data_IF_587455851769
#
_entry.id   IF_587455851769
#
_cell.length_a   1.000
_cell.length_b   1.000
_cell.length_c   1.000
_cell.angle_alpha   90.00
_cell.angle_beta   90.00
_cell.angle_gamma   90.00
#
_symmetry.space_group_name_H-M   'P 1'
#
loop_
_entity.id
_entity.type
_entity.pdbx_description
1 polymer ?
#
# COMPACT_ATOMS: atom_id res chain seq x y z
N UNK A 1 7.32 -12.14 15.64
CA UNK A 1 6.62 -11.03 15.58
C UNK A 1 6.96 -10.54 14.67
N UNK A 2 5.87 -9.73 13.57
CA UNK A 2 5.85 -9.00 12.39
C UNK A 2 5.87 -7.36 12.38
N UNK A 3 6.95 -7.01 11.68
CA UNK A 3 6.98 -5.43 12.13
C UNK A 3 7.93 -4.74 10.94
N UNK A 4 7.49 -3.55 10.56
CA UNK A 4 8.21 -2.38 9.62
C UNK A 4 9.58 -2.32 10.52
N UNK A 5 10.68 -2.32 9.60
CA UNK A 5 11.76 -2.33 10.01
C UNK A 5 11.97 -0.56 11.02
N UNK A 6 11.23 0.16 10.36
CA UNK A 6 11.44 1.61 10.72
C UNK A 6 10.64 2.03 12.12
N UNK A 7 9.39 1.61 12.20
CA UNK A 7 8.71 1.07 13.07
C UNK A 7 9.64 0.75 14.62
N UNK A 8 9.77 0.05 14.22
CA UNK A 8 10.63 -1.07 15.51
C UNK A 8 11.86 -0.30 15.88
N UNK A 9 12.80 0.35 14.88
CA UNK A 9 13.82 0.83 15.19
C UNK A 9 13.51 2.16 15.99
N UNK A 10 12.17 2.73 15.63
CA UNK A 10 11.66 3.95 16.85
C UNK A 10 11.00 3.64 18.23
N UNK A 11 10.87 2.42 18.18
CA UNK A 11 10.10 2.08 19.09
C UNK A 11 11.57 1.43 20.05
N UNK A 12 12.76 0.81 19.84
CA UNK A 12 13.61 0.54 20.29
C UNK A 12 14.35 1.84 20.75
N UNK A 13 14.38 3.06 19.67
CA UNK A 13 15.20 4.30 20.62
C UNK A 13 13.90 4.85 21.93
N UNK A 14 13.17 4.67 21.73
CA UNK A 14 11.84 5.22 22.85
C UNK A 14 12.39 4.32 23.97
N UNK A 15 12.46 2.99 24.01
CA UNK A 15 12.86 2.11 25.06
C UNK A 15 14.50 2.52 25.50
N UNK A 16 15.55 2.58 24.43
CA UNK A 16 16.53 3.08 25.16
C UNK A 16 16.93 4.20 25.65
N UNK A 17 16.08 5.19 24.78
CA UNK A 17 15.76 6.66 25.76
C UNK A 17 15.25 6.55 27.24
N UNK A 18 14.13 6.08 27.56
CA UNK A 18 13.17 5.60 28.71
C UNK A 18 14.53 5.06 30.09
N UNK A 19 15.14 4.26 29.39
CA UNK A 19 16.03 3.01 30.49
C UNK A 19 17.36 4.25 30.91
N UNK A 20 17.91 5.30 29.73
CA UNK A 20 18.93 6.36 30.25
C UNK A 20 18.53 7.28 31.17
N UNK A 21 16.79 7.75 31.11
CA UNK A 21 16.46 8.62 31.96
C UNK A 21 16.20 8.38 32.98
N UNK A 22 15.66 6.78 33.02
CA UNK A 22 15.66 6.48 34.46
C UNK A 22 16.92 5.92 35.68
N UNK A 23 18.38 5.00 34.72
CA UNK A 23 19.14 4.73 34.92
C UNK A 23 20.43 5.42 34.73
N UNK A 24 20.40 6.74 34.27
CA UNK A 24 21.61 7.47 33.78
C UNK A 24 22.52 6.73 32.19
N UNK A 25 23.28 7.94 31.84
CA UNK A 25 23.64 7.59 30.39
C UNK A 25 24.83 6.59 30.29
N UNK A 26 25.12 6.29 31.04
CA UNK A 26 26.71 5.34 31.23
C UNK A 26 25.99 3.93 30.89
N UNK A 27 24.73 3.75 30.99
CA UNK A 27 24.11 2.48 31.23
C UNK A 27 23.64 2.13 29.85
N UNK A 28 24.37 0.78 29.46
CA UNK A 28 24.43 -0.31 27.93
C UNK A 28 23.29 -1.00 28.32
N UNK A 29 22.14 0.00 27.63
CA UNK A 29 20.72 0.00 27.89
C UNK A 29 20.12 -0.84 26.63
N UNK A 30 21.47 -1.49 25.41
CA UNK A 30 20.93 -2.49 24.01
C UNK A 30 20.25 -3.78 24.93
N UNK A 31 21.47 -4.39 25.62
CA UNK A 31 21.06 -5.59 26.09
C UNK A 31 20.13 -6.04 26.69
N UNK A 32 19.02 -4.84 27.63
CA UNK A 32 18.48 -5.23 28.05
C UNK A 32 16.92 -4.82 27.23
N UNK A 33 16.82 -3.83 26.37
CA UNK A 33 16.21 -4.06 25.88
C UNK A 33 15.81 -5.13 24.38
N UNK A 34 17.06 -5.75 24.18
CA UNK A 34 17.07 -6.55 23.28
C UNK A 34 16.41 -8.02 24.48
N UNK A 35 16.82 -8.32 25.61
CA UNK A 35 16.07 -9.34 26.29
C UNK A 35 14.72 -9.07 26.35
N UNK A 36 14.08 -8.36 26.33
CA UNK A 36 12.75 -7.93 27.15
C UNK A 36 12.09 -8.30 25.63
N UNK A 37 12.48 -7.94 24.38
CA UNK A 37 12.33 -8.13 22.86
C UNK A 37 12.16 -9.83 23.03
N UNK A 38 13.52 -10.23 23.08
CA UNK A 38 13.57 -11.62 23.30
C UNK A 38 12.08 -12.23 24.10
N UNK A 39 11.43 -12.28 25.41
CA UNK A 39 11.67 -12.85 26.17
C UNK A 39 9.58 -12.37 25.90
N UNK A 40 9.77 -11.94 24.54
CA UNK A 40 8.36 -11.55 23.52
C UNK A 40 7.80 -12.52 22.71
N UNK A 41 9.20 -12.48 22.01
CA UNK A 41 9.14 -12.67 20.55
C UNK A 41 10.25 -13.55 19.85
N UNK A 42 10.25 -14.84 20.07
CA UNK A 42 11.37 -15.78 19.62
C UNK A 42 11.36 -16.20 17.93
N UNK A 43 10.86 -15.37 17.06
CA UNK A 43 11.04 -15.07 15.50
C UNK A 43 10.56 -13.67 15.55
N UNK A 44 11.43 -12.98 14.87
CA UNK A 44 11.13 -11.73 14.42
C UNK A 44 11.78 -11.69 12.78
N UNK A 45 10.55 -10.57 12.37
CA UNK A 45 10.56 -10.86 10.75
C UNK A 45 10.20 -9.78 10.44
N UNK A 46 11.20 -8.75 9.98
CA UNK A 46 11.37 -7.20 9.70
C UNK A 46 11.00 -7.22 8.36
N UNK A 47 9.99 -6.73 7.99
CA UNK A 47 9.58 -5.78 6.53
C UNK A 47 10.01 -4.80 5.80
N UNK A 48 10.61 -4.65 4.72
CA UNK A 48 11.54 -3.71 3.80
C UNK A 48 12.27 -3.60 5.11
N UNK A 49 13.52 -3.98 5.55
CA UNK A 49 14.18 -3.72 6.16
C UNK A 49 15.50 -2.51 5.35
N UNK A 50 15.91 -1.69 5.72
CA UNK A 50 16.60 -0.12 5.34
C UNK A 50 16.98 0.66 6.56
N UNK A 51 18.51 0.79 6.22
CA UNK A 51 19.33 1.34 7.46
C UNK A 51 19.36 3.06 6.42
N UNK A 52 18.86 4.07 6.66
CA UNK A 52 19.14 5.24 6.23
C UNK A 52 19.35 6.66 7.26
N UNK A 53 19.17 5.91 8.57
CA UNK A 53 19.67 7.18 9.85
C UNK A 53 20.74 6.52 10.25
N UNK A 54 21.82 7.63 10.43
CA UNK A 54 22.71 7.05 11.32
C UNK A 54 22.86 6.67 12.72
N UNK A 55 21.84 7.14 13.46
CA UNK A 55 21.02 6.72 14.84
C UNK A 55 20.59 5.26 14.91
N UNK A 56 19.99 4.74 13.81
CA UNK A 56 19.98 3.36 13.66
C UNK A 56 21.29 2.71 13.21
N UNK A 57 21.96 3.15 12.07
CA UNK A 57 23.39 2.20 12.04
C UNK A 57 24.09 2.40 13.10
N UNK A 58 23.91 2.96 13.75
CA UNK A 58 25.09 2.86 14.93
C UNK A 58 24.53 1.83 16.38
N UNK A 59 23.45 1.46 16.41
CA UNK A 59 22.91 0.77 17.40
C UNK A 59 23.05 -0.42 17.32
N UNK A 60 22.34 -0.77 15.67
CA UNK A 60 21.82 -1.80 15.10
C UNK A 60 22.57 -3.28 14.82
N UNK A 61 24.14 -3.67 14.80
CA UNK A 61 25.34 -4.27 15.09
C UNK A 61 24.84 -5.31 16.55
N UNK A 62 24.81 -4.24 17.38
CA UNK A 62 24.50 -4.92 18.92
C UNK A 62 23.25 -5.03 18.71
N UNK A 63 22.46 -4.68 18.99
CA UNK A 63 21.10 -5.05 18.50
C UNK A 63 20.50 -6.46 18.31
N UNK A 64 21.29 -6.39 17.02
CA UNK A 64 21.15 -7.80 16.75
C UNK A 64 22.10 -9.32 17.07
N UNK A 65 23.24 -8.45 17.20
CA UNK A 65 23.95 -9.73 18.54
C UNK A 65 22.97 -10.02 19.16
N UNK A 66 22.67 -9.00 20.27
CA UNK A 66 21.90 -9.28 21.78
C UNK A 66 20.77 -10.57 20.98
N UNK A 67 20.05 -9.84 19.93
CA UNK A 67 18.57 -10.34 19.90
C UNK A 67 19.01 -12.30 19.48
N UNK A 68 20.20 -12.04 18.57
CA UNK A 68 20.67 -13.31 18.16
C UNK A 68 21.24 -14.03 19.48
N UNK A 69 21.88 -13.79 20.45
CA UNK A 69 22.30 -14.24 21.39
C UNK A 69 21.24 -14.95 22.25
N UNK A 70 20.18 -14.30 22.43
CA UNK A 70 18.97 -14.47 22.68
C UNK A 70 17.86 -15.47 22.15
N UNK A 71 18.97 -16.09 21.08
CA UNK A 71 17.72 -17.24 20.31
C UNK A 71 16.99 -16.94 19.40
N UNK A 72 16.81 -15.55 19.47
CA UNK A 72 16.02 -15.07 18.39
C UNK A 72 16.44 -15.08 17.21
N UNK A 73 15.35 -15.94 16.26
CA UNK A 73 15.32 -15.85 14.73
C UNK A 73 14.84 -14.67 13.89
N UNK A 74 16.02 -14.66 12.92
CA UNK A 74 15.72 -13.22 12.23
C UNK A 74 15.35 -13.52 10.73
N UNK A 75 14.09 -13.07 10.22
CA UNK A 75 14.03 -13.67 9.00
C UNK A 75 13.57 -12.19 8.58
N UNK A 76 14.30 -11.48 7.27
CA UNK A 76 14.03 -10.13 6.94
C UNK A 76 13.90 -9.96 5.51
N UNK A 77 12.91 -9.34 5.02
CA UNK A 77 13.00 -8.70 3.49
C UNK A 77 13.84 -7.37 3.58
N UNK A 78 14.41 -7.24 1.76
CA UNK A 78 14.85 -6.15 1.57
C UNK A 78 15.00 -5.42 0.35
N UNK A 79 15.03 -4.26 -0.18
CA UNK A 79 15.01 -4.25 -1.64
C UNK A 79 16.59 -4.00 -1.63
N UNK A 80 17.39 -4.33 -0.99
CA UNK A 80 18.58 -3.58 -1.24
C UNK A 80 19.77 -5.28 -0.73
N UNK A 81 20.60 -5.23 -1.69
CA UNK A 81 21.67 -6.33 -1.10
C UNK A 81 22.03 -6.12 0.11
N UNK A 82 22.34 -6.85 1.09
CA UNK A 82 23.06 -6.45 2.15
C UNK A 82 24.68 -5.56 2.27
N UNK A 83 25.62 -5.47 1.02
CA UNK A 83 26.43 -4.70 0.93
C UNK A 83 25.94 -3.50 0.05
N UNK A 84 24.89 -3.07 0.35
CA UNK A 84 24.52 -1.86 -0.26
C UNK A 84 23.53 -1.23 0.86
N UNK A 85 23.62 -1.90 2.06
CA UNK A 85 22.60 -1.58 3.26
C UNK A 85 23.44 -0.38 3.62
N UNK A 86 22.39 0.70 3.56
CA UNK A 86 23.21 2.20 4.78
C UNK A 86 24.34 2.66 3.30
N UNK A 87 24.30 2.87 2.07
CA UNK A 87 25.26 3.12 1.20
C UNK A 87 25.23 4.47 1.01
N UNK A 88 26.38 5.33 0.73
CA UNK A 88 26.35 7.00 0.81
C UNK A 88 25.92 7.31 2.50
N UNK A 89 25.93 6.12 3.61
CA UNK A 89 25.68 6.76 4.89
C UNK A 89 26.70 7.58 5.53
N UNK A 90 26.28 8.46 6.25
CA UNK A 90 27.22 9.41 7.06
C UNK A 90 28.46 7.82 8.13
N UNK A 91 29.36 8.15 8.07
CA UNK A 91 30.18 6.97 8.76
C UNK A 91 29.91 5.72 8.12
N UNK A 92 30.16 5.38 7.38
CA UNK A 92 29.25 3.91 6.14
C UNK A 92 30.18 2.94 7.66
N UNK A 93 31.66 3.15 7.43
CA UNK A 93 32.86 2.12 8.01
C UNK A 93 32.20 1.40 9.02
N UNK A 94 31.43 2.50 9.96
CA UNK A 94 31.15 1.98 11.75
C UNK A 94 30.37 1.42 11.16
N UNK A 95 29.60 1.02 10.25
CA UNK A 95 28.12 0.31 9.64
C UNK A 95 28.60 -1.28 9.35
N UNK A 96 29.82 -1.29 8.55
CA UNK A 96 30.12 -2.56 7.29
C UNK A 96 30.06 -3.52 8.65
N UNK A 97 30.47 -3.64 9.97
CA UNK A 97 30.64 -5.01 10.94
C UNK A 97 29.00 -5.39 11.09
N UNK A 98 27.78 -4.73 11.38
CA UNK A 98 26.84 -5.28 10.67
C UNK A 98 26.16 -5.77 9.61
N UNK A 99 26.37 -5.31 8.87
CA UNK A 99 26.70 -6.07 7.38
C UNK A 99 27.28 -7.45 7.32
N UNK A 100 28.76 -7.87 7.95
CA UNK A 100 29.33 -8.41 7.61
C UNK A 100 28.46 -9.44 9.02
N UNK A 101 27.82 -9.44 9.96
CA UNK A 101 26.59 -9.90 10.63
C UNK A 101 26.07 -10.69 10.54
N UNK A 102 25.24 -9.86 9.34
CA UNK A 102 23.95 -9.79 8.97
C UNK A 102 24.41 -11.70 7.10
N UNK A 103 25.43 -11.18 7.19
CA UNK A 103 26.01 -11.95 6.10
C UNK A 103 26.53 -13.14 6.21
N UNK A 104 26.96 -13.03 7.51
CA UNK A 104 27.68 -14.43 8.64
C UNK A 104 26.55 -15.11 9.12
N UNK A 105 25.41 -14.47 9.53
CA UNK A 105 24.49 -15.36 10.82
C UNK A 105 23.27 -15.38 9.62
N UNK A 106 22.93 -14.77 8.45
CA UNK A 106 21.66 -15.13 7.69
C UNK A 106 21.48 -15.39 6.67
N UNK A 107 21.07 -16.36 5.89
CA UNK A 107 21.02 -16.97 4.49
C UNK A 107 20.69 -15.72 3.53
N UNK A 108 21.34 -15.09 2.65
CA UNK A 108 21.09 -14.38 1.86
C UNK A 108 20.13 -15.04 0.58
N UNK A 109 18.82 -14.95 0.39
CA UNK A 109 18.02 -15.09 -0.65
C UNK A 109 18.18 -13.99 -1.49
N UNK A 110 18.26 -14.33 -3.40
CA UNK A 110 18.29 -13.02 -3.53
C UNK A 110 17.10 -13.42 -4.70
N UNK A 111 16.04 -12.78 -4.83
CA UNK A 111 14.95 -13.10 -5.23
C UNK A 111 14.78 -11.89 -6.60
N UNK A 112 16.03 -12.57 -7.67
CA UNK A 112 16.14 -12.03 -8.88
C UNK A 112 15.27 -12.91 -9.64
N UNK A 113 13.71 -12.01 -9.66
CA UNK A 113 12.99 -12.54 -10.73
C UNK A 113 13.12 -11.64 -11.98
N UNK A 114 13.11 -11.93 -13.17
CA UNK A 114 12.74 -11.05 -14.42
C UNK A 114 11.78 -10.68 -14.17
N UNK A 115 10.58 -11.61 -13.77
CA UNK A 115 9.37 -10.99 -13.60
C UNK A 115 8.77 -10.46 -12.25
N UNK A 116 8.60 -9.09 -12.25
CA UNK A 116 7.76 -8.47 -11.40
C UNK A 116 6.34 -8.70 -11.35
N UNK A 117 6.14 -9.57 -10.20
CA UNK A 117 4.87 -10.16 -9.71
C UNK A 117 3.79 -9.04 -9.38
N UNK A 118 3.99 -7.78 -9.64
CA UNK A 118 3.03 -6.85 -9.76
C UNK A 118 3.28 -6.49 -11.34
N UNK A 119 3.97 -7.01 -12.05
CA UNK A 119 3.52 -6.21 -13.45
C UNK A 119 3.04 -7.62 -14.13
N UNK A 120 2.73 -8.83 -13.60
CA UNK A 120 2.47 -10.00 -14.30
C UNK A 120 1.03 -9.90 -14.44
N UNK A 121 0.38 -9.61 -15.78
CA UNK A 121 -1.08 -9.91 -16.37
C UNK A 121 -1.95 -10.79 -15.42
N UNK A 122 -2.65 -10.19 -14.25
CA UNK A 122 -3.37 -11.21 -13.35
C UNK A 122 -4.69 -11.26 -14.16
N UNK A 123 -5.65 -12.21 -14.45
CA UNK A 123 -6.68 -12.22 -14.56
C UNK A 123 -7.91 -11.28 -14.11
N UNK A 124 -7.81 -10.19 -14.94
CA UNK A 124 -9.15 -8.89 -14.16
C UNK A 124 -10.59 -9.76 -13.97
N UNK A 125 -10.69 -9.99 -12.13
CA UNK A 125 -11.61 -10.59 -11.60
C UNK A 125 -12.95 -9.74 -12.12
N UNK A 126 -12.87 -8.45 -13.00
CA UNK A 126 -13.93 -7.68 -13.19
C UNK A 126 -14.52 -6.94 -11.93
N UNK A 127 -13.98 -6.58 -11.31
CA UNK A 127 -14.67 -5.51 -9.91
C UNK A 127 -14.13 -3.97 -10.13
N UNK A 128 -13.86 -3.84 -11.71
CA UNK A 128 -14.02 -2.46 -11.94
C UNK A 128 -15.16 -2.02 -13.50
N UNK A 129 -15.98 -1.68 -13.02
CA UNK A 129 -16.44 -1.17 -14.13
C UNK A 129 -16.14 0.19 -14.76
N UNK A 130 -16.04 0.52 -16.08
CA UNK A 130 -15.44 1.66 -17.23
C UNK A 130 -16.69 2.25 -17.67
N UNK A 131 -17.06 3.21 -17.88
CA UNK A 131 -18.52 3.60 -18.26
C UNK A 131 -18.95 3.68 -17.49
N UNK A 132 -19.90 5.22 -17.09
CA UNK A 132 -21.21 5.18 -16.34
C UNK A 132 -22.16 4.82 -17.03
N UNK A 133 -22.28 3.96 -17.79
CA UNK A 133 -23.50 3.43 -18.57
C UNK A 133 -24.17 2.98 -17.41
N UNK A 134 -25.64 2.22 -18.32
CA UNK A 134 -26.95 1.50 -17.78
C UNK A 134 -26.07 -0.19 -17.33
N UNK A 135 -25.45 -0.44 -17.80
CA UNK A 135 -24.47 -1.50 -17.36
C UNK A 135 -24.11 -1.15 -15.55
N UNK A 136 -23.25 -0.05 -15.25
CA UNK A 136 -22.61 0.14 -14.21
C UNK A 136 -23.46 -0.11 -12.78
N UNK A 137 -24.96 -0.12 -12.85
CA UNK A 137 -26.14 -0.35 -12.03
C UNK A 137 -26.19 -1.49 -11.72
N UNK A 138 -26.28 -2.74 -12.95
CA UNK A 138 -25.93 -4.15 -12.78
C UNK A 138 -24.65 -4.92 -13.01
N UNK A 139 -23.32 -3.67 -12.90
CA UNK A 139 -22.30 -4.39 -12.14
C UNK A 139 -22.68 -4.31 -10.54
N UNK A 140 -22.58 -3.20 -10.01
CA UNK A 140 -22.64 -3.33 -8.49
C UNK A 140 -24.22 -3.96 -7.89
N UNK A 141 -25.39 -4.19 -8.21
CA UNK A 141 -26.03 -5.06 -7.69
C UNK A 141 -25.13 -6.62 -7.71
N UNK A 142 -24.77 -6.90 -8.78
CA UNK A 142 -24.15 -8.24 -9.00
C UNK A 142 -23.19 -8.18 -7.65
N UNK A 143 -22.04 -7.53 -7.73
CA UNK A 143 -21.43 -7.60 -6.92
C UNK A 143 -21.57 -7.00 -5.33
N UNK A 144 -22.50 -6.74 -4.73
CA UNK A 144 -23.39 -6.35 -3.73
C UNK A 144 -23.93 -7.70 -3.56
N UNK A 145 -24.41 -8.10 -4.38
CA UNK A 145 -25.19 -9.66 -3.89
C UNK A 145 -23.82 -11.19 -3.87
N UNK A 146 -22.16 -10.45 -4.70
CA UNK A 146 -21.87 -11.61 -3.77
C UNK A 146 -20.55 -11.35 -3.02
N UNK A 147 -20.51 -9.98 -2.51
CA UNK A 147 -20.11 -9.63 -1.35
C UNK A 147 -20.65 -9.76 -0.11
N UNK A 148 -21.96 -9.34 -0.19
CA UNK A 148 -23.06 -9.05 0.68
C UNK A 148 -23.70 -10.25 1.78
N UNK A 149 -24.21 -9.84 2.12
CA UNK A 149 -25.03 -10.71 3.06
C UNK A 149 -25.83 -11.74 2.29
N UNK A 150 -25.33 -13.09 1.77
CA UNK A 150 -26.44 -14.25 0.77
C UNK A 150 -27.47 -14.80 1.71
N UNK A 151 -27.94 -14.51 2.62
CA UNK A 151 -29.31 -14.43 3.59
C UNK A 151 -30.44 -13.13 3.51
N UNK A 152 -29.50 -12.02 3.36
CA UNK A 152 -30.32 -10.63 3.50
C UNK A 152 -30.32 -9.95 2.12
N UNK A 153 -30.70 -9.73 1.53
CA UNK A 153 -30.64 -9.37 0.24
C UNK A 153 -30.82 -8.07 -0.06
N UNK A 154 -31.68 -7.42 1.33
CA UNK A 154 -31.71 -5.65 1.30
C UNK A 154 -30.67 -5.25 2.02
N UNK A 155 -30.35 -3.99 1.74
CA UNK A 155 -29.35 -3.10 2.21
C UNK A 155 -30.09 -2.15 3.11
N UNK A 156 -29.22 -2.32 4.60
CA UNK A 156 -30.01 -1.43 5.61
C UNK A 156 -29.07 0.00 5.72
N UNK A 157 -29.06 1.05 6.01
CA UNK A 157 -28.25 2.32 6.99
C UNK A 157 -27.52 1.95 7.91
N UNK A 158 -26.03 2.04 8.16
CA UNK A 158 -25.71 2.58 9.48
C UNK A 158 -24.99 4.04 9.87
N UNK A 159 -24.53 3.74 10.96
CA UNK A 159 -23.72 4.96 11.49
C UNK A 159 -22.47 4.22 12.17
N UNK A 160 -21.30 5.22 11.72
CA UNK A 160 -20.04 4.38 12.56
C UNK A 160 -19.90 6.33 13.15
N UNK A 161 -19.16 5.75 14.29
CA UNK A 161 -18.73 7.19 15.17
C UNK A 161 -17.17 6.84 15.17
N UNK A 162 -16.83 8.11 15.01
CA UNK A 162 -15.36 8.39 14.77
C UNK A 162 -15.33 9.70 15.57
N UNK A 163 -14.46 9.33 16.67
CA UNK A 163 -14.11 10.68 17.92
C UNK A 163 -15.23 11.87 18.29
N UNK A 164 -15.96 10.93 18.66
CA UNK A 164 -17.63 11.64 18.70
C UNK A 164 -18.28 12.22 17.27
N UNK A 165 -17.62 11.74 15.84
CA UNK A 165 -18.49 12.61 14.55
C UNK A 165 -19.06 11.14 14.03
N UNK A 166 -20.27 11.46 13.60
CA UNK A 166 -20.93 10.47 12.91
C UNK A 166 -21.22 10.08 11.78
N UNK A 167 -20.62 9.20 11.01
CA UNK A 167 -19.89 9.11 9.47
C UNK A 167 -21.12 8.08 9.07
N UNK A 168 -22.08 8.46 8.11
CA UNK A 168 -23.22 7.63 7.90
C UNK A 168 -23.02 6.54 6.41
N UNK A 169 -23.19 5.73 6.68
CA UNK A 169 -23.02 4.68 5.39
C UNK A 169 -24.46 4.00 4.79
N UNK A 170 -24.53 5.00 3.92
CA UNK A 170 -26.25 4.67 3.33
C UNK A 170 -26.29 3.43 2.91
N UNK A 171 -25.73 2.32 2.76
CA UNK A 171 -26.02 1.12 2.30
C UNK A 171 -25.07 0.08 2.61
N UNK A 172 -25.16 -1.06 3.38
CA UNK A 172 -24.80 -1.86 4.30
C UNK A 172 -25.74 -3.82 3.76
N UNK A 173 -24.84 -4.14 3.17
CA UNK A 173 -25.13 -5.51 3.35
C UNK A 173 -24.09 -6.78 4.07
N UNK A 174 -24.58 -6.91 4.84
CA UNK A 174 -23.48 -8.04 5.53
C UNK A 174 -22.27 -6.98 5.84
N UNK A 175 -20.86 -7.18 6.14
CA UNK A 175 -19.89 -6.33 5.97
C UNK A 175 -18.90 -5.89 4.56
N UNK A 176 -20.29 -5.30 4.01
CA UNK A 176 -20.28 -5.03 2.49
C UNK A 176 -20.75 -3.56 2.64
N UNK A 177 -20.08 -2.46 2.47
CA UNK A 177 -20.38 -0.77 2.43
C UNK A 177 -20.23 -0.42 1.14
N UNK A 178 -21.63 0.51 0.75
CA UNK A 178 -22.03 0.79 -0.81
C UNK A 178 -21.82 2.29 -0.46
N UNK A 179 -21.33 3.00 -1.06
CA UNK A 179 -21.26 4.61 -1.46
C UNK A 179 -20.92 5.00 -2.51
N UNK A 180 -21.70 5.99 -3.16
CA UNK A 180 -21.34 6.90 -4.04
C UNK A 180 -20.29 7.91 -4.14
N UNK A 181 -19.58 8.15 -4.97
CA UNK A 181 -18.12 8.61 -4.90
C UNK A 181 -18.39 9.91 -4.17
N UNK A 182 -19.87 10.82 -4.56
CA UNK A 182 -19.72 11.86 -3.41
C UNK A 182 -20.02 11.75 -2.40
N UNK A 183 -20.53 10.56 -1.78
CA UNK A 183 -21.35 10.39 -0.36
C UNK A 183 -19.93 9.94 0.58
N UNK A 184 -19.09 9.07 -0.26
CA UNK A 184 -17.47 8.93 0.27
C UNK A 184 -16.70 10.45 0.37
N UNK A 185 -16.45 10.79 -0.51
CA UNK A 185 -15.26 11.57 -1.04
C UNK A 185 -15.47 12.71 -0.43
N UNK A 186 -16.77 13.35 -1.10
CA UNK A 186 -17.48 14.51 -1.15
C UNK A 186 -17.63 15.12 -0.26
N UNK A 187 -17.69 14.51 1.34
CA UNK A 187 -18.13 14.82 2.33
C UNK A 187 -16.48 15.00 3.42
N UNK A 188 -16.70 16.19 4.09
CA UNK A 188 -15.54 16.33 4.95
C UNK A 188 -15.18 15.16 5.71
N UNK A 189 -14.80 14.26 5.15
CA UNK A 189 -14.15 12.87 5.60
C UNK A 189 -12.28 12.70 5.40
N UNK A 190 -11.62 12.73 6.84
CA UNK A 190 -10.18 12.41 6.59
C UNK A 190 -9.66 10.30 6.45
N UNK A 191 -8.67 10.39 6.89
CA UNK A 191 -7.72 9.35 6.90
C UNK A 191 -8.63 8.64 8.66
N UNK A 192 -9.02 9.12 9.45
CA UNK A 192 -9.13 8.59 10.42
C UNK A 192 -10.79 7.76 10.39
N UNK A 193 -11.52 8.77 9.68
CA UNK A 193 -13.10 7.78 9.44
C UNK A 193 -12.75 6.60 8.23
N UNK A 194 -11.69 6.79 7.38
CA UNK A 194 -11.58 5.73 6.08
C UNK A 194 -11.27 4.32 6.93
N UNK A 195 -9.86 4.66 8.38
CA UNK A 195 -9.55 3.43 9.44
C UNK A 195 -10.50 2.93 9.81
N UNK A 196 -11.79 3.77 10.56
CA UNK A 196 -12.68 3.07 11.09
C UNK A 196 -13.73 2.47 10.26
N UNK A 197 -13.91 3.22 9.03
CA UNK A 197 -14.54 2.20 8.08
C UNK A 197 -13.82 0.72 7.85
N UNK A 198 -12.62 0.87 7.83
CA UNK A 198 -11.59 -0.31 7.28
C UNK A 198 -12.09 -1.24 8.64
N UNK A 199 -12.19 -1.19 9.72
CA UNK A 199 -12.31 -2.04 10.87
C UNK A 199 -13.90 -2.77 10.69
N UNK A 200 -15.00 -1.82 10.18
CA UNK A 200 -15.87 -1.95 10.68
C UNK A 200 -16.48 -3.30 9.15
N UNK A 201 -16.11 -2.69 7.78
CA UNK A 201 -16.04 -3.81 6.75
C UNK A 201 -14.95 -4.43 6.05
N UNK A 202 -15.14 -5.13 5.44
CA UNK A 202 -14.72 -5.88 4.67
C UNK A 202 -14.42 -5.67 2.80
N UNK A 203 -15.10 -5.42 2.89
CA UNK A 203 -16.08 -5.02 1.12
C UNK A 203 -16.38 -3.54 1.12
N UNK A 204 -15.75 -3.09 0.40
CA UNK A 204 -16.13 -1.75 -0.06
C UNK A 204 -16.86 -1.42 -1.79
N UNK A 205 -17.96 -1.16 -1.84
CA UNK A 205 -18.21 -0.81 -3.41
C UNK A 205 -18.30 1.05 -3.47
N UNK A 206 -17.92 1.51 -4.22
CA UNK A 206 -17.68 3.10 -4.83
C UNK A 206 -18.36 3.25 -6.16
N UNK A 207 -19.82 3.96 -6.12
CA UNK A 207 -19.90 3.81 -7.76
C UNK A 207 -19.88 5.24 -8.22
N UNK A 208 -19.66 5.69 -9.22
CA UNK A 208 -20.08 7.10 -9.83
C UNK A 208 -18.73 7.96 -9.67
N UNK A 209 -17.46 7.33 -9.86
CA UNK A 209 -16.14 7.74 -9.78
C UNK A 209 -15.86 8.74 -10.75
N UNK A 210 -15.94 9.81 -10.67
CA UNK A 210 -15.79 10.45 -11.83
C UNK A 210 -13.89 10.78 -12.02
N UNK A 211 -13.80 11.25 -13.17
CA UNK A 211 -12.38 11.81 -13.09
C UNK A 211 -11.97 12.74 -12.79
N UNK A 212 -10.72 13.23 -12.31
CA UNK A 212 -10.60 14.08 -11.03
C UNK A 212 -9.66 15.41 -11.66
N UNK A 213 -9.69 16.53 -12.01
CA UNK A 213 -9.19 17.29 -13.03
C UNK A 213 -8.70 18.52 -11.73
N UNK A 214 -7.43 19.04 -12.24
CA UNK A 214 -7.51 19.96 -11.48
C UNK A 214 -7.85 20.79 -10.20
N UNK A 215 -9.43 21.29 -11.06
CA UNK A 215 -9.83 21.82 -9.49
C UNK A 215 -10.53 20.99 -8.93
N UNK A 216 -10.08 19.91 -8.27
CA UNK A 216 -10.67 18.83 -7.88
C UNK A 216 -9.55 17.90 -7.15
N UNK A 217 -8.52 18.63 -6.66
CA UNK A 217 -7.75 17.98 -6.36
C UNK A 217 -7.11 17.89 -5.07
N UNK A 218 -8.09 18.26 -4.32
CA UNK A 218 -8.53 17.82 -2.97
C UNK A 218 -9.41 16.63 -2.79
N UNK A 219 -10.66 16.42 -3.65
CA UNK A 219 -10.83 14.93 -3.96
C UNK A 219 -10.30 14.24 -4.58
N UNK A 220 -9.11 14.31 -5.39
CA UNK A 220 -8.40 13.18 -5.76
C UNK A 220 -7.43 12.88 -4.73
N UNK A 221 -7.01 13.70 -3.66
CA UNK A 221 -5.72 13.10 -2.44
C UNK A 221 -6.70 12.76 -1.31
N UNK A 222 -8.05 12.85 -1.20
CA UNK A 222 -9.34 11.88 -0.31
C UNK A 222 -9.13 10.83 -0.76
N UNK A 223 -9.32 10.43 -2.12
CA UNK A 223 -9.43 9.37 -2.66
C UNK A 223 -8.71 8.52 -3.06
N UNK A 224 -7.12 8.96 -2.61
CA UNK A 224 -6.05 8.30 -2.42
C UNK A 224 -5.78 7.75 -0.89
N UNK A 225 -6.17 8.77 -0.27
CA UNK A 225 -5.87 8.35 0.97
C UNK A 225 -6.89 6.96 1.67
N UNK A 226 -8.44 6.89 0.41
CA UNK A 226 -9.32 6.23 1.17
C UNK A 226 -8.35 4.84 0.54
N UNK A 227 -8.13 4.97 -0.89
CA UNK A 227 -7.33 3.57 -1.50
C UNK A 227 -6.14 3.04 -0.86
N UNK A 228 -5.84 3.85 -0.30
CA UNK A 228 -3.85 3.56 0.56
C UNK A 228 -5.03 2.80 1.81
N UNK A 229 -5.98 3.24 2.63
CA UNK A 229 -6.42 2.36 3.37
C UNK A 229 -6.96 1.46 3.48
N UNK A 230 -7.68 0.69 2.14
CA UNK A 230 -8.61 0.24 1.57
C UNK A 230 -7.51 -1.13 1.15
N UNK A 231 -6.15 -0.38 0.64
CA UNK A 231 -4.95 -1.33 0.30
C UNK A 231 -4.69 -2.37 1.66
N UNK A 232 -4.46 -1.45 2.94
CA UNK A 232 -3.42 -1.46 3.69
C UNK A 232 -4.42 -2.64 4.70
N UNK A 233 -6.04 -2.04 4.92
CA UNK A 233 -6.54 -2.81 5.32
C UNK A 233 -7.04 -4.36 4.66
N UNK A 234 -6.59 -4.65 3.42
CA UNK A 234 -6.56 -5.75 2.56
C UNK A 234 -8.30 -6.02 2.21
N UNK A 235 -8.68 -5.06 2.20
CA UNK A 235 -10.52 -5.03 1.87
C UNK A 235 -10.91 -5.12 0.07
N UNK A 236 -11.76 -5.88 0.39
CA UNK A 236 -12.14 -5.29 -1.49
C UNK A 236 -12.79 -4.30 -1.57
N UNK A 237 -12.27 -3.99 -3.55
CA UNK A 237 -12.60 -2.82 -3.75
C UNK A 237 -13.30 -2.86 -5.08
N UNK A 238 -14.73 -2.70 -5.12
CA UNK A 238 -15.07 -2.57 -6.45
C UNK A 238 -15.75 -1.36 -6.89
N UNK A 239 -15.61 -0.64 -7.97
CA UNK A 239 -15.50 0.47 -8.67
C UNK A 239 -16.89 0.66 -9.75
N UNK A 240 -16.84 1.45 -9.96
CA UNK A 240 -17.68 2.03 -11.30
C UNK A 240 -16.95 3.36 -11.67
N UNK A 241 -16.49 3.82 -12.78
CA UNK A 241 -15.55 4.90 -13.11
C UNK A 241 -16.18 5.53 -14.45
N UNK A 242 -16.13 6.88 -14.22
CA UNK A 242 -16.44 7.95 -15.65
C UNK A 242 -15.44 7.37 -16.76
N UNK A 243 -14.31 7.42 -16.39
CA UNK A 243 -12.90 7.14 -17.13
C UNK A 243 -11.99 6.32 -16.90
N UNK A 244 -11.43 5.43 -17.41
CA UNK A 244 -10.25 4.68 -17.30
C UNK A 244 -9.09 5.06 -16.15
N UNK A 245 -8.96 3.74 -15.02
CA UNK A 245 -8.00 3.59 -13.71
C UNK A 245 -6.83 5.21 -14.43
N UNK A 246 -6.11 4.93 -15.95
CA UNK A 246 -5.34 5.89 -15.65
C UNK A 246 -5.49 7.38 -15.89
N UNK A 247 -6.54 7.44 -15.89
CA UNK A 247 -6.94 9.03 -16.55
C UNK A 247 -8.17 9.46 -15.25
N UNK A 248 -8.06 8.60 -13.90
CA UNK A 248 -9.25 9.30 -13.13
C UNK A 248 -8.31 10.48 -12.74
N UNK A 249 -7.00 10.62 -11.97
CA UNK A 249 -6.75 11.98 -11.32
C UNK A 249 -6.23 12.79 -12.43
N UNK A 250 -5.96 12.23 -13.73
CA UNK A 250 -5.53 13.03 -14.40
C UNK A 250 -6.24 13.34 -16.24
N UNK A 251 -6.25 14.14 -16.29
CA UNK A 251 -7.23 14.62 -17.59
C UNK A 251 -6.71 14.18 -19.03
N UNK A 252 -6.64 13.63 -20.39
CA UNK A 252 -6.20 13.55 -21.31
C UNK A 252 -5.77 14.62 -21.91
N UNK A 253 -6.46 15.68 -21.84
CA UNK A 253 -6.12 17.38 -22.10
C UNK A 253 -4.83 17.30 -21.34
N UNK A 254 -4.49 17.23 -19.84
CA UNK A 254 -3.29 17.63 -19.20
C UNK A 254 -1.96 16.79 -19.68
N UNK A 255 -2.76 15.64 -19.99
CA UNK A 255 -1.69 14.24 -20.03
C UNK A 255 -0.81 15.04 -21.94
N UNK A 256 -2.26 15.35 -22.65
CA UNK A 256 -1.26 15.70 -24.09
C UNK A 256 -0.80 16.90 -23.78
N UNK A 257 -1.05 18.55 -22.73
CA UNK A 257 -0.75 19.43 -22.81
C UNK A 257 0.96 19.54 -22.32
N UNK A 258 0.86 18.60 -21.12
CA UNK A 258 2.33 17.82 -20.71
C UNK A 258 3.39 17.62 -21.60
N UNK A 259 2.72 16.61 -22.58
CA UNK A 259 3.98 16.09 -22.95
C UNK A 259 4.32 16.89 -24.24
N UNK A 260 3.02 17.42 -25.13
CA UNK A 260 3.56 18.98 -25.68
C UNK A 260 4.55 19.80 -24.90
N UNK A 261 4.63 20.54 -23.77
CA UNK A 261 5.73 21.06 -23.19
C UNK A 261 6.95 20.57 -23.12
N UNK A 262 6.74 19.24 -23.23
CA UNK A 262 7.85 18.32 -22.98
C UNK A 262 8.33 18.19 -24.60
N UNK A 263 7.78 17.89 -25.20
CA UNK A 263 8.28 17.94 -27.20
C UNK A 263 8.29 19.13 -27.48
N UNK A 264 8.19 19.89 -26.61
CA UNK A 264 8.94 21.14 -26.99
C UNK A 264 10.74 21.09 -26.68
N UNK A 265 10.33 21.07 -25.79
CA UNK A 265 11.86 21.24 -25.11
C UNK A 265 12.93 19.91 -25.75
N UNK A 266 12.12 18.70 -26.45
CA UNK A 266 12.88 17.72 -26.97
C UNK A 266 13.00 17.96 -28.36
N UNK A 267 12.25 18.82 -29.13
CA UNK A 267 12.38 19.11 -30.18
C UNK A 267 13.28 20.37 -30.77
N UNK A 268 13.89 20.99 -29.73
CA UNK A 268 14.88 22.12 -29.62
C UNK A 268 16.38 21.03 -30.01
N UNK A 269 15.85 19.27 -29.20
CA UNK A 269 18.08 19.27 -29.23
C UNK A 269 17.65 17.82 -30.26
N UNK A 270 16.82 17.45 -31.16
CA UNK A 270 16.91 16.68 -32.39
C UNK A 270 15.37 17.03 -33.21
N UNK A 271 15.72 17.15 -34.70
CA UNK A 271 15.08 17.55 -35.49
C UNK A 271 14.33 16.25 -36.27
N UNK A 272 13.36 15.93 -36.53
CA UNK A 272 12.72 15.64 -37.65
C UNK A 272 11.83 14.30 -37.30
N UNK A 273 10.88 14.33 -38.23
CA UNK A 273 10.37 12.99 -38.84
C UNK A 273 8.46 12.52 -37.99
N UNK A 274 7.43 13.13 -39.20
CA UNK A 274 6.46 13.32 -39.04
C UNK A 274 6.16 11.54 -38.87
N UNK A 275 5.38 10.75 -38.04
CA UNK A 275 4.08 9.74 -38.30
C UNK A 275 2.60 9.97 -37.70
N UNK A 276 1.90 9.57 -38.67
CA UNK A 276 0.64 10.02 -38.09
C UNK A 276 0.22 9.81 -36.17
N UNK A 277 -0.09 11.17 -35.57
CA UNK A 277 0.20 11.38 -34.33
C UNK A 277 -0.74 10.49 -33.66
N UNK A 278 -1.88 10.16 -34.48
CA UNK A 278 -3.27 9.68 -33.80
C UNK A 278 -2.81 7.78 -33.72
N UNK A 279 -2.44 7.37 -34.91
CA UNK A 279 -1.55 5.94 -34.70
C UNK A 279 -1.11 5.24 -33.43
N UNK A 280 0.04 6.61 -33.14
CA UNK A 280 1.51 6.12 -31.94
C UNK A 280 0.68 6.21 -31.14
N UNK A 281 -0.65 7.25 -30.70
CA UNK A 281 -1.22 7.32 -29.69
C UNK A 281 -2.04 6.32 -29.10
N UNK A 282 -3.02 5.36 -29.75
CA UNK A 282 -3.89 4.74 -29.39
C UNK A 282 -2.90 3.09 -28.99
N UNK A 283 -1.83 2.95 -30.11
CA UNK A 283 -0.79 1.70 -29.25
C UNK A 283 -0.34 1.90 -28.01
N UNK A 284 0.17 3.50 -27.50
CA UNK A 284 0.56 3.61 -26.34
C UNK A 284 -0.25 3.78 -25.27
N UNK A 285 -1.56 3.74 -25.29
CA UNK A 285 -2.41 4.04 -24.31
C UNK A 285 -3.09 2.63 -23.76
N UNK A 286 -2.85 1.85 -24.56
CA UNK A 286 -3.03 0.21 -24.11
C UNK A 286 -1.92 -0.35 -23.04
N UNK A 287 -0.82 0.09 -23.11
CA UNK A 287 0.07 -0.25 -21.74
C UNK A 287 0.33 0.64 -21.15
N UNK A 288 -0.55 0.12 -19.96
CA UNK A 288 -0.76 1.16 -18.79
C UNK A 288 0.54 1.02 -18.21
N UNK A 289 1.29 0.02 -17.97
CA UNK A 289 2.64 0.14 -17.70
C UNK A 289 3.97 1.15 -18.12
N UNK A 290 3.99 1.73 -19.58
CA UNK A 290 4.89 2.55 -20.00
C UNK A 290 3.62 4.14 -19.31
N UNK A 291 2.31 4.08 -19.42
CA UNK A 291 1.65 5.39 -18.74
C UNK A 291 2.17 5.58 -17.86
N UNK A 292 2.41 5.00 -16.35
CA UNK A 292 2.71 5.08 -15.31
C UNK A 292 4.42 5.67 -15.10
N UNK A 293 5.12 5.19 -16.03
CA UNK A 293 6.68 5.73 -15.71
C UNK A 293 6.70 6.75 -16.74
N UNK A 294 5.91 6.94 -17.70
CA UNK A 294 5.87 8.54 -18.17
C UNK A 294 5.03 9.73 -17.51
N UNK A 295 3.93 9.00 -16.94
CA UNK A 295 3.25 10.06 -15.96
C UNK A 295 4.10 10.74 -14.44
N UNK A 296 4.86 9.25 -13.94
CA UNK A 296 6.04 9.36 -13.24
C UNK A 296 7.22 11.27 -13.83
N UNK A 297 7.43 11.21 -14.95
CA UNK A 297 8.02 12.24 -15.70
C UNK A 297 7.42 13.34 -15.88
N UNK A 298 6.48 13.44 -15.96
CA UNK A 298 5.44 14.94 -16.22
C UNK A 298 5.44 15.93 -15.34
N UNK A 299 5.08 16.74 -16.06
CA UNK A 299 5.26 18.21 -14.77
C UNK A 299 3.76 18.72 -14.40
N UNK A 300 3.07 17.94 -14.78
CA UNK A 300 1.41 17.94 -14.01
C UNK A 300 1.25 18.50 -13.01
N UNK A 301 1.61 17.62 -11.87
CA UNK A 301 1.33 17.86 -10.04
C UNK A 301 2.55 18.85 -9.48
N UNK A 302 1.46 19.94 -8.53
CA UNK A 302 2.90 20.57 -8.07
C UNK A 302 4.06 20.42 -6.86
N UNK A 303 3.99 19.55 -7.29
CA UNK A 303 5.15 18.57 -6.64
C UNK A 303 5.67 17.33 -6.43
N UNK A 304 6.78 16.49 -6.59
CA UNK A 304 6.77 15.63 -6.65
C UNK A 304 5.70 14.41 -5.82
N UNK A 305 5.65 14.67 -4.53
CA UNK A 305 5.20 13.91 -3.84
C UNK A 305 3.45 13.30 -4.48
N UNK A 306 2.99 14.56 -5.11
CA UNK A 306 1.24 14.43 -5.46
C UNK A 306 1.64 13.42 -6.04
N UNK A 307 2.76 12.99 -7.40
CA UNK A 307 2.89 12.17 -8.60
C UNK A 307 3.14 10.88 -7.91
N UNK A 308 4.38 10.32 -6.69
CA UNK A 308 3.94 9.66 -5.94
C UNK A 308 2.97 8.56 -5.34
N UNK A 309 2.10 9.79 -5.26
CA UNK A 309 1.36 9.40 -4.23
C UNK A 309 0.02 8.90 -5.41
N UNK A 310 -0.50 9.28 -6.47
CA UNK A 310 -0.86 9.14 -7.90
C UNK A 310 -0.27 7.65 -8.37
N UNK A 311 1.04 7.24 -8.70
CA UNK A 311 1.70 6.33 -9.44
C UNK A 311 1.31 4.75 -8.39
N UNK A 312 1.52 5.36 -7.09
CA UNK A 312 1.10 4.45 -6.52
C UNK A 312 -0.89 4.00 -6.12
N UNK A 313 -1.15 4.78 -5.81
CA UNK A 313 -2.53 4.48 -5.77
C UNK A 313 -3.41 3.82 -7.33
N UNK A 314 -2.47 4.17 -8.06
CA UNK A 314 -3.14 3.47 -9.65
C UNK A 314 -2.19 1.67 -9.29
N UNK A 315 -1.18 1.93 -8.95
CA UNK A 315 -0.38 0.32 -8.61
C UNK A 315 -1.36 -0.60 -7.75
N UNK A 316 -1.69 0.00 -6.29
CA UNK A 316 -2.57 -0.38 -5.55
C UNK A 316 -4.05 -0.91 -6.37
N UNK A 317 -4.76 0.07 -7.14
CA UNK A 317 -5.63 -0.38 -7.74
C UNK A 317 -5.50 -1.33 -8.14
N UNK A 318 -4.50 -1.62 -9.80
CA UNK A 318 -4.38 -2.72 -10.72
C UNK A 318 -4.50 -4.27 -9.56
N UNK A 319 -3.62 -3.93 -8.39
CA UNK A 319 -3.58 -5.02 -7.56
C UNK A 319 -4.41 -5.53 -7.16
N UNK A 320 -5.18 -4.80 -6.58
CA UNK A 320 -7.13 -5.35 -5.93
C UNK A 320 -7.81 -5.40 -7.46
N UNK A 321 -7.57 -5.30 -8.07
CA UNK A 321 -8.25 -5.87 -9.58
C UNK A 321 -7.77 -7.11 -9.84
N UNK A 322 -7.13 -7.65 -9.09
CA UNK A 322 -6.76 -8.84 -9.28
C UNK A 322 -7.52 -9.87 -8.93
N UNK A 323 -7.85 -11.31 -9.92
CA UNK A 323 -8.52 -12.51 -9.51
C UNK A 323 -8.03 -13.45 -8.12
N UNK A 324 -6.87 -13.05 -7.49
CA UNK A 324 -6.27 -13.51 -6.79
C UNK A 324 -6.26 -12.80 -5.55
N UNK A 325 -6.42 -11.35 -5.73
CA UNK A 325 -6.77 -10.51 -4.41
C UNK A 325 -8.33 -10.18 -4.40
N UNK A 326 -9.38 -10.39 -4.82
CA UNK A 326 -10.19 -10.79 -4.96
C UNK A 326 -10.67 -11.95 -4.41
N UNK A 327 -10.25 -12.89 -4.42
CA UNK A 327 -10.66 -14.35 -4.13
C UNK A 327 -10.22 -15.01 -2.74
N UNK A 328 -9.38 -14.12 -2.54
CA UNK A 328 -8.68 -14.16 -1.31
C UNK A 328 -9.69 -14.28 0.04
N UNK A 329 -9.58 -15.24 0.47
CA UNK A 329 -10.35 -15.77 2.07
C UNK A 329 -11.53 -16.13 1.66
N UNK A 330 -11.99 -16.13 0.69
CA UNK A 330 -13.41 -16.58 0.13
C UNK A 330 -13.47 -18.33 -0.38
N UNK A 331 -12.13 -18.80 -0.33
CA UNK A 331 -12.35 -20.25 -0.63
C UNK A 331 -12.54 -20.78 -2.48
N UNK A 332 -12.52 -19.99 -2.86
CA UNK A 332 -13.11 -20.05 -4.61
C UNK A 332 -11.56 -19.98 -5.08
N UNK A 333 -10.60 -19.92 -4.18
CA UNK A 333 -9.36 -19.92 -5.22
C UNK A 333 -8.23 -21.21 -5.64
N UNK A 334 -8.30 -21.35 -6.92
CA UNK A 334 -8.32 -22.69 -7.43
C UNK A 334 -7.23 -23.83 -7.19
N UNK A 335 -6.24 -23.17 -6.59
CA UNK A 335 -5.03 -24.03 -5.74
C UNK A 335 -4.38 -23.14 -4.96
N UNK A 336 -5.08 -22.78 -3.67
CA UNK A 336 -4.11 -22.07 -2.68
C UNK A 336 -4.11 -21.39 -1.72
N UNK A 337 -5.79 -21.30 -1.00
CA UNK A 337 -6.02 -20.34 0.13
C UNK A 337 -6.28 -21.02 1.47
N UNK A 338 -6.20 -22.46 1.30
CA UNK A 338 -5.84 -23.27 3.00
C UNK A 338 -5.04 -22.70 3.62
N UNK A 339 -3.39 -21.97 3.18
CA UNK A 339 -2.58 -21.50 3.70
C UNK A 339 -2.64 -20.55 4.27
N UNK A 340 -3.48 -19.85 3.75
CA UNK A 340 -3.27 -17.88 3.79
C UNK A 340 -4.62 -18.16 4.69
N UNK A 341 -6.32 -18.63 4.85
CA UNK A 341 -7.12 -18.75 6.10
C UNK A 341 -6.57 -19.45 7.29
N UNK A 342 -5.79 -20.44 7.17
CA UNK A 342 -5.38 -20.63 8.72
C UNK A 342 -3.99 -19.88 8.78
N UNK A 343 -3.06 -19.29 8.20
CA UNK A 343 -2.04 -18.01 8.88
C UNK A 343 -3.06 -17.09 9.26
N UNK A 344 -3.90 -16.72 8.07
CA UNK A 344 -5.05 -15.09 9.22
C UNK A 344 -5.87 -16.17 10.43
N UNK A 345 -6.56 -16.90 10.05
CA UNK A 345 -7.13 -17.61 11.51
C UNK A 345 -6.39 -17.80 12.64
N UNK A 346 -5.06 -18.05 12.59
CA UNK A 346 -4.23 -18.20 13.86
C UNK A 346 -3.54 -16.76 14.23
N UNK A 347 -3.78 -15.57 13.57
CA UNK A 347 -3.40 -14.98 13.56
C UNK A 347 -4.32 -13.63 13.74
N UNK A 348 -5.42 -13.87 14.17
CA UNK A 348 -7.08 -13.91 14.44
C UNK A 348 -7.58 -14.21 16.03
N UNK A 349 -7.02 -15.24 16.23
CA UNK A 349 -7.27 -15.97 17.88
C UNK A 349 -6.30 -15.38 18.47
N UNK A 350 -5.03 -14.71 18.09
CA UNK A 350 -4.10 -14.44 19.30
C UNK A 350 -4.16 -12.86 19.37
N UNK A 351 -5.10 -12.14 18.44
CA UNK A 351 -5.45 -11.11 18.64
C UNK A 351 -6.64 -10.80 19.41
N UNK A 352 -7.07 -11.68 19.95
CA UNK A 352 -8.57 -11.69 21.04
C UNK A 352 -7.92 -11.95 22.65
N UNK A 353 -7.12 -13.06 22.29
CA UNK A 353 -6.07 -13.44 23.48
C UNK A 353 -5.64 -12.36 24.50
N UNK A 354 -4.63 -11.30 23.37
CA UNK A 354 -4.12 -9.63 24.29
C UNK A 354 -4.91 -8.90 24.21
N UNK A 355 -6.35 -9.35 24.40
CA UNK A 355 -7.23 -8.17 24.33
C UNK A 355 -8.30 -8.57 25.74
N UNK A 356 -8.20 -9.59 26.58
CA UNK A 356 -8.58 -9.73 27.78
C UNK A 356 -7.32 -9.76 28.44
#
# INVERSE_FOLDING_TARGET
MRIHFHNFMQDIHKRLHKMKMEHGNDIDAVPFVAADIADSANVLCFDEFQCTDVADAMILRRLLESLMSHGVVLVTTSNRHPDELYKNGIQRQSFIPAINLLKSRLHVINLDSPTDYRKIPRPPSGVYHTSLDSHASSHIEKWLRFLGDPKRSETHSEVQKVWGREIKVPRVSGRCAWFTFQELIGQATGAADYLELMRCYDAFIVSDVPGMTYSERDLARRFITFIDAVYESRAKLVLTTAVPLTQLFVSPGELRESMMKKGKEVAQDHGGGGESEDHVMQHMMEDMDSNIDQLKNSSLFSGEEERFAFARALSRLNHMASREWVERGMGLEQSGGKKERDDWAKTRSRQMEDSM
#
